data_IF_666378762905
#
_entry.id   IF_666378762905
#
_cell.length_a   1.000
_cell.length_b   1.000
_cell.length_c   1.000
_cell.angle_alpha   90.00
_cell.angle_beta   90.00
_cell.angle_gamma   90.00
#
_symmetry.space_group_name_H-M   'P 1'
#
loop_
_entity.id
_entity.type
_entity.pdbx_description
1 polymer ?
#
# COMPACT_ATOMS: atom_id res chain seq x y z
N UNK A 1 3.84 -23.26 0.12
CA UNK A 1 3.61 -22.50 -1.08
C UNK A 1 4.38 -20.91 0.19
N UNK A 2 5.64 -20.75 0.11
CA UNK A 2 6.19 -19.17 -0.87
C UNK A 2 5.93 -18.49 0.18
N UNK A 3 6.38 -18.48 1.44
CA UNK A 3 6.55 -17.87 2.63
C UNK A 3 7.63 -16.64 2.01
N UNK A 4 8.80 -17.22 1.39
CA UNK A 4 9.54 -15.48 0.56
C UNK A 4 8.90 -14.89 -0.23
N UNK A 5 7.74 -14.95 -1.34
CA UNK A 5 6.71 -13.86 -2.08
C UNK A 5 6.14 -13.15 -1.56
N UNK A 6 5.04 -13.79 -0.34
CA UNK A 6 4.30 -13.18 0.41
C UNK A 6 5.29 -12.21 1.36
N UNK A 7 6.29 -12.57 1.70
CA UNK A 7 6.51 -11.10 2.53
C UNK A 7 7.21 -10.09 1.66
N UNK A 8 7.95 -10.63 0.26
CA UNK A 8 8.52 -9.48 -0.81
C UNK A 8 7.00 -8.26 -1.15
N UNK A 9 5.84 -9.12 -1.19
CA UNK A 9 4.65 -8.21 -1.37
C UNK A 9 4.53 -7.38 -0.51
N UNK A 10 4.51 -7.96 0.95
CA UNK A 10 4.58 -6.99 2.08
C UNK A 10 5.61 -5.60 1.75
N UNK A 11 6.24 -5.99 1.77
CA UNK A 11 7.68 -5.11 1.07
C UNK A 11 6.81 -4.03 0.74
N UNK A 12 7.14 -4.47 -0.87
CA UNK A 12 6.61 -3.43 -1.70
C UNK A 12 5.54 -2.68 -1.40
N UNK A 13 4.51 -3.18 -0.57
CA UNK A 13 3.06 -2.22 -0.43
C UNK A 13 3.33 -1.25 0.56
N UNK A 14 4.08 -1.94 1.51
CA UNK A 14 4.64 -0.64 2.41
C UNK A 14 5.44 0.72 1.77
N UNK A 15 6.49 0.03 0.62
CA UNK A 15 7.19 1.21 0.36
C UNK A 15 6.18 1.95 -0.31
N UNK A 16 4.95 1.62 -1.39
CA UNK A 16 4.30 2.40 -1.62
C UNK A 16 3.29 2.94 -1.04
N UNK A 17 3.00 2.44 0.32
CA UNK A 17 1.87 3.44 1.27
C UNK A 17 2.98 4.87 1.64
N UNK A 18 4.35 4.56 1.84
CA UNK A 18 5.60 5.60 2.29
C UNK A 18 5.35 6.28 1.16
N UNK A 19 5.34 6.25 0.11
CA UNK A 19 5.87 7.01 -1.31
C UNK A 19 4.07 7.80 -1.38
N UNK A 20 3.14 7.37 -1.64
CA UNK A 20 1.83 7.99 -1.46
C UNK A 20 1.44 8.73 -0.38
N UNK A 21 1.85 8.57 0.95
CA UNK A 21 1.98 9.47 2.04
C UNK A 21 2.51 10.83 1.65
N UNK A 22 4.05 10.51 1.38
CA UNK A 22 4.85 11.58 0.75
C UNK A 22 3.76 12.53 0.25
N UNK A 23 3.53 12.49 -1.32
CA UNK A 23 2.65 12.75 -2.63
C UNK A 23 1.69 13.41 -1.85
N UNK A 24 0.80 12.74 -0.92
CA UNK A 24 -0.26 13.47 -0.26
C UNK A 24 -0.04 15.03 0.62
N UNK A 25 1.33 14.88 1.10
CA UNK A 25 1.32 15.77 1.66
C UNK A 25 1.39 16.83 0.65
N UNK A 26 2.41 16.73 -0.50
CA UNK A 26 2.62 18.05 -1.37
C UNK A 26 1.41 17.94 -2.27
N UNK A 27 0.48 17.26 -2.15
CA UNK A 27 -0.75 16.89 -2.87
C UNK A 27 -2.35 16.70 -2.23
N UNK A 28 -3.12 17.45 -1.27
CA UNK A 28 -3.32 17.05 -0.47
C UNK A 28 -5.08 16.77 -0.95
N UNK A 29 -5.40 17.38 -1.71
CA UNK A 29 -6.18 17.32 -2.76
C UNK A 29 -6.52 16.20 -4.07
N UNK A 30 -5.56 15.69 -4.22
CA UNK A 30 -5.24 14.14 -4.83
C UNK A 30 -6.04 12.93 -4.72
N UNK A 31 -7.30 12.91 -5.34
CA UNK A 31 -8.18 11.75 -5.18
C UNK A 31 -7.48 10.82 -5.88
N UNK A 32 -6.86 10.31 -6.79
CA UNK A 32 -5.69 9.18 -7.41
C UNK A 32 -4.93 8.86 -6.26
N UNK A 33 -4.32 9.74 -5.67
CA UNK A 33 -3.55 9.54 -3.83
C UNK A 33 -4.43 8.47 -2.84
N UNK A 34 -5.43 8.95 -2.63
CA UNK A 34 -6.36 9.03 -1.79
C UNK A 34 -7.32 7.62 -2.57
N UNK A 35 -7.57 7.36 -3.35
CA UNK A 35 -7.89 5.94 -4.45
C UNK A 35 -6.78 4.62 -4.26
N UNK A 36 -5.62 4.77 -4.53
CA UNK A 36 -4.47 4.25 -4.62
C UNK A 36 -4.12 3.59 -3.17
N UNK A 37 -4.51 5.04 -1.99
CA UNK A 37 -4.39 4.11 -0.63
C UNK A 37 -5.16 3.19 0.08
N UNK A 38 -6.40 3.16 -0.53
CA UNK A 38 -7.45 2.97 -0.03
C UNK A 38 -7.36 1.56 -0.90
N UNK A 39 -7.10 1.26 -1.80
CA UNK A 39 -6.90 0.02 -2.62
C UNK A 39 -5.35 -0.70 -1.80
N UNK A 40 -4.11 0.09 -1.14
CA UNK A 40 -3.02 -1.02 -0.58
C UNK A 40 -4.03 -1.30 1.03
N UNK A 41 -4.62 -0.36 1.57
CA UNK A 41 -5.00 -0.76 2.74
C UNK A 41 -6.22 -2.42 2.51
N UNK A 42 -6.66 -2.37 1.47
CA UNK A 42 -7.57 -3.49 0.96
C UNK A 42 -6.79 -5.30 0.44
N UNK A 43 -5.41 -4.52 0.22
CA UNK A 43 -4.54 -5.55 0.24
C UNK A 43 -3.58 -6.08 1.09
N UNK A 44 -3.24 -5.19 1.93
CA UNK A 44 -2.69 -5.99 3.43
C UNK A 44 -3.74 -6.12 3.89
N UNK A 45 -4.91 -6.03 4.56
CA UNK A 45 -6.09 -6.70 4.80
C UNK A 45 -6.07 -8.02 4.65
N UNK A 46 -6.71 -8.64 3.18
CA UNK A 46 -6.64 -9.77 2.46
C UNK A 46 -4.89 -10.35 2.97
N UNK A 47 -3.60 -9.91 3.11
CA UNK A 47 -2.45 -10.66 3.20
C UNK A 47 -2.27 -11.01 4.97
N UNK A 48 -3.10 -10.05 5.53
CA UNK A 48 -2.94 -9.90 7.04
C UNK A 48 -3.84 -10.91 7.47
N UNK A 49 -4.94 -11.21 7.33
CA UNK A 49 -6.42 -11.70 7.26
C UNK A 49 -5.85 -13.58 7.11
N UNK A 50 -4.87 -13.97 7.24
CA UNK A 50 -5.38 -15.27 7.04
C UNK A 50 -4.69 -16.14 8.36
#
# INVERSE_FOLDING_TARGET
MNMGGIQHIKGDYAAARQYYQRALILTPGSKLLKDNLAKLDRLERRLTGA
#
